data_IF_434879669468
#
_entry.id   IF_434879669468
#
_cell.length_a   1.000
_cell.length_b   1.000
_cell.length_c   1.000
_cell.angle_alpha   90.00
_cell.angle_beta   90.00
_cell.angle_gamma   90.00
#
_symmetry.space_group_name_H-M   'P 1'
#
loop_
_entity.id
_entity.type
_entity.pdbx_description
1 polymer ?
#
# COMPACT_ATOMS: atom_id res chain seq x y z
N UNK A 1 -0.99 -24.02 12.81
CA UNK A 1 -1.13 -22.47 12.49
C UNK A 1 -1.23 -21.73 13.93
N UNK A 2 -0.24 -20.89 13.89
CA UNK A 2 0.26 -19.84 14.82
C UNK A 2 -1.88 -19.12 15.27
N UNK A 3 -2.00 -19.83 16.25
CA UNK A 3 -3.43 -18.61 16.42
C UNK A 3 -2.67 -17.24 17.09
N UNK A 4 -3.21 -16.30 16.58
CA UNK A 4 -3.13 -15.11 16.91
C UNK A 4 -3.89 -14.49 18.26
N UNK A 5 -2.87 -13.54 19.26
CA UNK A 5 -4.11 -13.71 20.74
C UNK A 5 -5.22 -12.64 20.01
N UNK A 6 -6.24 -12.60 20.74
CA UNK A 6 -7.63 -11.89 20.26
C UNK A 6 -7.17 -10.29 20.11
N UNK A 7 -6.33 -9.91 21.11
CA UNK A 7 -6.29 -8.40 20.79
C UNK A 7 -5.21 -8.08 19.77
N UNK A 8 -4.04 -8.93 19.00
CA UNK A 8 -3.47 -8.70 18.28
C UNK A 8 -4.32 -8.98 17.12
N UNK A 9 -5.47 -9.80 17.16
CA UNK A 9 -6.54 -10.34 15.86
C UNK A 9 -7.52 -8.97 15.65
N UNK A 10 -8.03 -8.58 16.84
CA UNK A 10 -8.52 -6.90 16.48
C UNK A 10 -7.70 -5.89 16.06
N UNK A 11 -6.15 -5.73 16.69
CA UNK A 11 -5.15 -4.54 15.91
C UNK A 11 -5.07 -4.99 14.29
N UNK A 12 -5.04 -6.04 13.61
CA UNK A 12 -5.03 -6.43 12.35
C UNK A 12 -5.76 -6.55 12.20
N UNK A 13 -7.29 -6.70 11.98
CA UNK A 13 -8.43 -6.35 11.40
C UNK A 13 -8.89 -5.62 10.71
N UNK A 14 -9.47 -5.23 9.09
CA UNK A 14 -10.18 -4.20 8.71
C UNK A 14 -10.86 -3.80 9.44
N UNK A 15 -11.33 -1.83 8.85
CA UNK A 15 -10.07 -1.18 8.50
C UNK A 15 -8.87 -0.88 9.10
N UNK A 16 -8.33 -0.64 8.55
CA UNK A 16 -7.07 0.12 8.72
C UNK A 16 -7.06 1.64 8.27
N UNK A 17 -6.77 1.96 9.84
CA UNK A 17 -7.09 3.56 9.89
C UNK A 17 -5.49 4.25 9.78
N UNK A 18 -5.10 5.20 9.31
CA UNK A 18 -3.46 5.85 8.73
C UNK A 18 -3.83 7.26 8.96
N UNK A 19 -4.17 7.94 10.11
CA UNK A 19 -4.38 9.46 10.53
C UNK A 19 -5.60 9.62 10.13
N UNK A 20 -6.12 10.46 8.92
CA UNK A 20 -7.74 10.20 8.63
C UNK A 20 -8.07 9.57 7.44
N UNK A 21 -6.88 8.92 6.73
CA UNK A 21 -7.66 8.01 5.78
C UNK A 21 -7.82 6.70 6.52
N UNK A 22 -9.04 6.01 6.03
CA UNK A 22 -8.92 4.75 6.52
C UNK A 22 -8.54 3.61 4.92
N UNK A 23 -8.09 2.38 5.17
CA UNK A 23 -7.56 1.40 4.36
C UNK A 23 -8.74 -0.15 4.60
N UNK A 24 -9.38 -0.20 3.20
CA UNK A 24 -10.04 -1.62 3.50
C UNK A 24 -9.53 -2.85 3.50
N UNK A 25 -8.21 -2.43 2.82
CA UNK A 25 -7.42 -3.99 2.96
C UNK A 25 -5.98 -3.75 3.76
N UNK A 26 -5.84 -5.08 4.41
CA UNK A 26 -4.45 -5.32 5.44
C UNK A 26 -3.42 -5.59 4.52
N UNK A 27 -3.49 -5.80 2.80
CA UNK A 27 -2.19 -6.18 2.10
C UNK A 27 -2.70 -4.46 1.18
N UNK A 28 -1.12 -4.79 1.16
CA UNK A 28 -0.63 -3.01 1.01
C UNK A 28 0.35 -3.34 -0.50
N UNK A 29 0.50 -2.82 -1.33
CA UNK A 29 1.79 -3.09 -1.94
C UNK A 29 3.01 -2.17 -1.93
N UNK A 30 4.49 -2.54 -1.58
CA UNK A 30 5.55 -2.23 -1.16
C UNK A 30 6.13 -0.99 -2.49
N UNK A 31 6.13 0.25 -2.25
CA UNK A 31 7.28 1.12 -2.99
C UNK A 31 8.44 0.26 -3.65
N UNK A 32 8.58 -0.39 -4.75
CA UNK A 32 10.15 -1.10 -5.02
C UNK A 32 10.41 -0.59 -6.26
N UNK A 33 11.97 0.17 -5.82
CA UNK A 33 12.04 0.78 -7.25
C UNK A 33 12.66 -0.20 -8.22
N UNK A 34 12.43 0.26 -9.51
CA UNK A 34 12.32 -0.78 -11.17
C UNK A 34 11.26 -1.62 -10.96
N UNK A 35 10.48 -1.96 -9.72
CA UNK A 35 9.23 -3.04 -9.96
C UNK A 35 8.05 -2.09 -9.38
N UNK A 36 7.83 -1.38 -8.89
CA UNK A 36 6.05 -0.76 -9.26
C UNK A 36 6.31 0.05 -10.04
N UNK A 37 6.24 -0.48 -11.12
CA UNK A 37 6.00 0.28 -12.26
C UNK A 37 4.40 0.79 -12.74
N UNK A 38 4.32 1.01 -13.67
CA UNK A 38 2.91 1.17 -14.40
C UNK A 38 2.08 -0.24 -14.65
N UNK A 39 2.70 -0.91 -15.19
CA UNK A 39 2.24 -2.45 -15.22
C UNK A 39 1.85 -3.14 -13.68
N UNK A 40 3.04 -3.71 -13.35
CA UNK A 40 2.83 -3.97 -12.25
C UNK A 40 1.63 -3.62 -11.25
N UNK A 41 1.65 -1.92 -10.81
CA UNK A 41 0.24 -1.36 -10.47
C UNK A 41 -0.52 -1.44 -11.32
N UNK A 42 -1.19 -1.96 -12.35
CA UNK A 42 -2.34 -2.20 -13.10
C UNK A 42 -2.56 -3.38 -12.79
N UNK A 43 -1.95 -4.71 -12.41
CA UNK A 43 -1.89 -5.92 -12.22
C UNK A 43 -2.34 -5.82 -10.79
N UNK A 44 -2.00 -5.07 -9.83
CA UNK A 44 -2.08 -5.36 -8.25
C UNK A 44 -3.81 -4.41 -8.38
N UNK A 45 -3.88 -3.27 -9.14
CA UNK A 45 -5.31 -2.84 -9.42
C UNK A 45 -6.51 -3.63 -9.70
N UNK A 46 -6.29 -4.87 -10.55
CA UNK A 46 -6.66 -5.60 -11.14
C UNK A 46 -7.57 -6.80 -10.42
N UNK A 47 -6.37 -7.26 -9.32
CA UNK A 47 -6.21 -8.87 -8.62
C UNK A 47 -6.55 -8.65 -7.32
N UNK A 48 -6.12 -7.32 -6.63
CA UNK A 48 -6.26 -7.01 -5.37
C UNK A 48 -7.01 -5.30 -5.04
N UNK A 49 -8.44 -5.16 -5.79
CA UNK A 49 -9.17 -3.68 -5.71
C UNK A 49 -8.70 -2.78 -4.38
N UNK A 50 -9.27 -3.27 -3.63
CA UNK A 50 -9.17 -2.52 -2.19
C UNK A 50 -7.56 -2.40 -1.86
N UNK A 51 -6.47 -3.05 -2.36
CA UNK A 51 -5.60 -2.59 -1.90
C UNK A 51 -4.90 -1.25 -1.75
N UNK A 52 -4.06 -0.01 -1.33
CA UNK A 52 -3.30 0.55 -1.29
C UNK A 52 -1.92 0.39 -2.64
N UNK A 53 -2.03 1.57 -3.39
CA UNK A 53 -0.90 1.34 -4.23
C UNK A 53 -0.28 2.47 -3.87
N UNK A 54 1.29 1.96 -4.19
CA UNK A 54 2.43 3.44 -3.98
C UNK A 54 2.57 3.24 -5.77
N UNK A 55 3.56 4.61 -5.92
CA UNK A 55 4.48 4.30 -6.59
C UNK A 55 5.88 4.23 -6.36
N UNK A 56 7.20 4.49 -7.52
CA UNK A 56 8.86 3.46 -6.57
C UNK A 56 8.57 5.37 -6.18
N UNK A 57 10.15 5.79 -5.17
CA UNK A 57 9.74 6.72 -4.20
C UNK A 57 10.53 7.70 -5.30
N UNK A 58 9.45 8.50 -5.15
CA UNK A 58 10.07 10.15 -6.27
C UNK A 58 10.79 10.82 -5.52
N UNK A 59 12.27 11.17 -6.22
CA UNK A 59 13.15 12.14 -6.02
C UNK A 59 12.64 13.37 -5.72
N UNK A 60 12.30 13.99 -4.55
CA UNK A 60 11.73 15.44 -4.15
C UNK A 60 12.74 16.92 -4.89
N UNK A 61 13.54 16.54 -4.79
CA UNK A 61 14.83 17.39 -5.19
C UNK A 61 14.79 17.96 -6.77
N UNK A 62 14.13 16.99 -7.56
CA UNK A 62 14.04 16.71 -8.64
C UNK A 62 12.86 17.32 -9.61
N UNK A 63 11.97 16.90 -8.62
CA UNK A 63 10.32 17.52 -8.64
C UNK A 63 10.56 19.09 -9.23
N UNK A 64 11.48 19.78 -8.57
CA UNK A 64 11.23 21.60 -9.02
C UNK A 64 11.98 21.88 -10.20
N UNK A 65 12.37 20.94 -11.22
CA UNK A 65 13.28 21.11 -12.28
C UNK A 65 11.79 20.74 -13.71
N UNK A 66 10.88 20.02 -13.24
CA UNK A 66 9.97 19.69 -13.79
C UNK A 66 8.70 20.59 -14.27
N UNK A 67 8.92 21.69 -14.62
CA UNK A 67 8.26 22.61 -14.80
C UNK A 67 8.05 22.75 -16.45
#
# INVERSE_FOLDING_TARGET
MPVLSPQLQQRLGSPLKIGSVEVNSRVLQSPLSGVTDLVFRRLVRRYATESMMYTEMVHASQLKYLR
#
